data_IF_062213747832
#
_entry.id   IF_062213747832
#
_cell.length_a   1.000
_cell.length_b   1.000
_cell.length_c   1.000
_cell.angle_alpha   90.00
_cell.angle_beta   90.00
_cell.angle_gamma   90.00
#
_symmetry.space_group_name_H-M   'P 1'
#
loop_
_entity.id
_entity.type
_entity.pdbx_description
1 polymer ?
#
# COMPACT_ATOMS: atom_id res chain seq x y z
N UNK A 1 -76.65 2.00 7.23
CA UNK A 1 -77.71 2.43 6.34
C UNK A 1 -79.00 2.49 7.19
N UNK A 2 -79.64 3.57 6.95
CA UNK A 2 -81.05 4.03 7.46
C UNK A 2 -81.91 3.88 6.53
N UNK A 3 -83.17 3.74 7.25
CA UNK A 3 -84.05 4.25 6.42
C UNK A 3 -84.45 5.47 5.23
N UNK A 4 -83.89 6.52 6.10
CA UNK A 4 -83.52 7.56 5.77
C UNK A 4 -82.38 8.19 4.23
N UNK A 5 -81.30 6.55 4.38
CA UNK A 5 -80.01 7.19 3.20
C UNK A 5 -80.95 7.24 1.74
N UNK A 6 -79.70 8.36 1.45
CA UNK A 6 -80.26 8.31 0.09
C UNK A 6 -79.82 7.20 -0.60
N UNK A 7 -79.90 7.07 -2.05
CA UNK A 7 -80.19 6.14 -2.93
C UNK A 7 -81.00 4.62 -2.68
N UNK A 8 -81.62 4.66 -1.65
CA UNK A 8 -82.79 3.56 -1.35
C UNK A 8 -83.51 3.45 -2.55
N UNK A 9 -83.87 2.80 -3.19
CA UNK A 9 -84.71 2.08 -3.77
C UNK A 9 -84.83 0.63 -4.51
N UNK A 10 -86.12 0.49 -5.17
CA UNK A 10 -86.25 -1.16 -5.85
C UNK A 10 -85.46 -1.38 -7.08
N UNK A 11 -84.67 -2.28 -7.10
CA UNK A 11 -83.49 -2.99 -7.61
C UNK A 11 -84.37 -4.12 -8.82
N UNK A 12 -84.21 -3.99 -10.08
CA UNK A 12 -84.91 -4.80 -11.13
C UNK A 12 -84.73 -6.18 -10.97
N UNK A 13 -83.29 -5.83 -10.87
CA UNK A 13 -82.73 -7.86 -10.69
C UNK A 13 -82.03 -8.00 -9.16
N UNK A 14 -82.54 -7.53 -7.94
CA UNK A 14 -81.98 -7.64 -6.81
C UNK A 14 -81.88 -9.38 -6.24
N UNK A 15 -82.23 -10.21 -7.02
CA UNK A 15 -82.02 -11.81 -7.00
C UNK A 15 -80.51 -12.12 -7.80
N UNK A 16 -80.17 -11.40 -9.03
CA UNK A 16 -79.49 -12.32 -9.63
C UNK A 16 -78.12 -12.52 -9.43
N UNK A 17 -77.80 -13.29 -8.79
CA UNK A 17 -76.13 -13.34 -8.84
C UNK A 17 -75.37 -13.52 -9.36
N UNK A 18 -74.22 -12.20 -9.64
CA UNK A 18 -73.25 -12.11 -10.96
C UNK A 18 -72.30 -13.06 -11.04
N UNK A 19 -71.96 -13.61 -12.08
CA UNK A 19 -71.34 -14.56 -12.58
C UNK A 19 -70.44 -15.10 -11.79
N UNK A 20 -69.49 -14.31 -11.46
CA UNK A 20 -68.33 -14.23 -10.41
C UNK A 20 -68.63 -13.97 -9.21
N UNK A 21 -69.30 -14.76 -8.97
CA UNK A 21 -69.66 -14.18 -7.27
C UNK A 21 -69.02 -15.65 -6.42
N UNK A 22 -67.88 -15.37 -5.49
CA UNK A 22 -67.45 -16.11 -4.90
C UNK A 22 -68.15 -16.52 -3.88
N UNK A 23 -67.99 -17.80 -2.74
CA UNK A 23 -68.49 -18.14 -1.78
C UNK A 23 -68.20 -17.60 -0.42
N UNK A 24 -68.44 -17.09 0.69
CA UNK A 24 -67.54 -16.81 2.04
C UNK A 24 -66.87 -17.31 2.02
N UNK A 25 -66.61 -18.91 1.99
CA UNK A 25 -65.53 -19.90 1.90
C UNK A 25 -63.93 -19.99 1.23
N UNK A 26 -64.11 -19.02 0.21
CA UNK A 26 -63.61 -19.05 -1.00
C UNK A 26 -63.03 -17.57 -0.88
N UNK A 27 -63.85 -16.97 -0.32
CA UNK A 27 -63.02 -15.59 -0.05
C UNK A 27 -62.37 -15.31 1.02
N UNK A 28 -63.18 -16.23 2.54
CA UNK A 28 -61.89 -16.62 3.16
C UNK A 28 -60.62 -16.95 2.96
N UNK A 29 -60.85 -18.22 2.32
CA UNK A 29 -59.38 -18.82 1.84
C UNK A 29 -58.30 -18.27 0.85
N UNK A 30 -58.91 -17.07 0.63
CA UNK A 30 -58.29 -16.09 -0.30
C UNK A 30 -57.80 -15.38 0.74
N UNK A 31 -58.30 -14.64 1.42
CA UNK A 31 -58.16 -13.57 2.31
C UNK A 31 -57.00 -14.80 3.09
N UNK A 32 -57.36 -15.81 3.79
CA UNK A 32 -55.98 -16.60 4.27
C UNK A 32 -54.58 -16.47 3.84
N UNK A 33 -54.82 -17.05 2.39
CA UNK A 33 -53.73 -17.36 1.14
C UNK A 33 -52.90 -15.98 1.04
N UNK A 34 -53.91 -15.01 0.87
CA UNK A 34 -52.90 -13.77 1.05
C UNK A 34 -52.03 -13.29 2.04
N UNK A 35 -52.57 -13.43 3.46
CA UNK A 35 -52.14 -13.04 4.76
C UNK A 35 -50.61 -14.18 4.91
N UNK A 36 -51.31 -15.68 4.41
CA UNK A 36 -49.56 -16.48 4.47
C UNK A 36 -48.52 -15.90 3.43
N UNK A 37 -49.42 -15.31 2.04
CA UNK A 37 -48.35 -14.65 1.10
C UNK A 37 -47.44 -13.47 1.70
N UNK A 38 -48.03 -12.91 2.58
CA UNK A 38 -47.85 -11.61 2.71
C UNK A 38 -46.73 -11.96 3.91
N UNK A 39 -46.87 -13.03 4.67
CA UNK A 39 -46.29 -13.25 5.90
C UNK A 39 -44.76 -13.68 5.23
N UNK A 40 -45.02 -14.66 4.64
CA UNK A 40 -43.96 -15.35 4.19
C UNK A 40 -43.22 -14.45 2.81
N UNK A 41 -43.32 -13.51 2.47
CA UNK A 41 -42.18 -12.38 1.85
C UNK A 41 -42.07 -11.09 2.90
N UNK A 42 -42.59 -11.67 3.36
CA UNK A 42 -42.02 -10.36 5.07
C UNK A 42 -41.13 -11.29 5.56
N UNK A 43 -41.36 -12.32 5.96
CA UNK A 43 -40.09 -13.87 6.73
C UNK A 43 -38.57 -13.13 5.76
N UNK A 44 -39.02 -13.77 4.14
CA UNK A 44 -38.10 -13.75 2.92
C UNK A 44 -37.18 -12.10 3.04
N UNK A 45 -38.13 -10.89 3.43
CA UNK A 45 -37.08 -9.63 3.63
C UNK A 45 -36.38 -9.33 4.40
N UNK A 46 -36.65 -10.18 5.56
CA UNK A 46 -36.18 -9.86 7.24
C UNK A 46 -35.01 -10.36 6.91
N UNK A 47 -34.69 -12.28 6.09
CA UNK A 47 -33.88 -12.88 5.94
C UNK A 47 -32.66 -12.59 5.01
N UNK A 48 -33.04 -11.52 4.06
CA UNK A 48 -32.24 -11.07 2.92
C UNK A 48 -31.62 -9.94 3.59
N UNK A 49 -32.10 -8.81 4.19
CA UNK A 49 -31.73 -7.89 5.40
C UNK A 49 -30.13 -8.01 6.16
N UNK A 50 -31.30 -9.47 6.62
CA UNK A 50 -29.72 -10.27 7.82
C UNK A 50 -28.62 -10.65 7.29
N UNK A 51 -28.67 -11.19 6.09
CA UNK A 51 -27.96 -11.85 4.88
C UNK A 51 -27.03 -10.73 4.08
N UNK A 52 -27.46 -9.53 3.96
CA UNK A 52 -26.63 -8.51 3.74
C UNK A 52 -25.97 -8.03 4.73
N UNK A 53 -26.62 -7.77 5.66
CA UNK A 53 -25.81 -7.27 7.40
C UNK A 53 -24.45 -8.28 7.42
N UNK A 54 -24.98 -9.42 7.90
CA UNK A 54 -23.90 -10.36 7.67
C UNK A 54 -22.57 -10.28 7.03
N UNK A 55 -22.87 -9.92 5.51
CA UNK A 55 -21.75 -9.72 4.80
C UNK A 55 -21.25 -8.12 4.59
N UNK A 56 -22.02 -7.48 5.10
CA UNK A 56 -21.45 -6.14 5.53
C UNK A 56 -20.20 -6.28 6.56
N UNK A 57 -21.02 -6.77 7.89
CA UNK A 57 -20.18 -7.50 8.53
C UNK A 57 -18.61 -7.76 8.84
N UNK A 58 -19.45 -9.10 7.55
CA UNK A 58 -17.71 -9.51 7.62
C UNK A 58 -16.73 -9.13 6.33
N UNK A 59 -17.31 -8.03 5.30
CA UNK A 59 -16.34 -7.26 4.40
C UNK A 59 -15.31 -6.30 5.61
N UNK A 60 -16.22 -6.28 6.43
CA UNK A 60 -15.93 -4.79 7.38
C UNK A 60 -15.10 -5.27 8.12
N UNK A 61 -14.99 -6.08 8.75
CA UNK A 61 -14.23 -6.87 9.67
C UNK A 61 -12.76 -7.81 8.87
N UNK A 62 -13.07 -7.93 7.71
CA UNK A 62 -11.55 -8.28 6.81
C UNK A 62 -11.10 -6.93 6.41
N UNK A 63 -11.81 -5.87 6.12
CA UNK A 63 -10.63 -4.29 5.87
C UNK A 63 -10.02 -4.17 7.10
N UNK A 64 -10.78 -3.84 8.21
CA UNK A 64 -10.03 -3.78 9.46
C UNK A 64 -9.16 -4.84 9.91
N UNK A 65 -9.33 -5.92 9.98
CA UNK A 65 -7.88 -7.09 9.79
C UNK A 65 -6.79 -6.81 8.87
N UNK A 66 -7.06 -6.53 7.64
CA UNK A 66 -6.06 -6.26 6.57
C UNK A 66 -5.13 -5.21 7.30
N UNK A 67 -6.51 -4.05 7.27
CA UNK A 67 -5.48 -2.65 7.50
C UNK A 67 -4.34 -3.02 9.00
N UNK A 68 -4.76 -3.56 9.86
CA UNK A 68 -4.44 -3.56 11.10
C UNK A 68 -2.86 -4.11 10.92
N UNK A 69 -3.01 -5.52 10.23
CA UNK A 69 -1.65 -6.18 9.57
C UNK A 69 -0.72 -5.45 8.80
N UNK A 70 -1.13 -4.70 7.28
CA UNK A 70 -0.35 -4.14 7.32
C UNK A 70 0.15 -2.70 7.83
N UNK A 71 -0.70 -2.22 8.54
CA UNK A 71 0.04 -1.26 10.23
C UNK A 71 1.02 -1.75 10.72
N UNK A 72 0.72 -3.31 11.22
CA UNK A 72 2.17 -3.75 11.71
C UNK A 72 3.15 -4.26 10.98
N UNK A 73 2.79 -4.81 9.45
CA UNK A 73 4.53 -5.43 8.84
C UNK A 73 4.96 -3.59 8.09
N UNK A 74 4.47 -2.67 7.85
CA UNK A 74 4.67 -1.42 8.04
C UNK A 74 5.83 -0.56 9.02
N UNK A 75 5.46 -1.14 10.15
CA UNK A 75 5.80 -0.74 11.30
C UNK A 75 6.97 -1.29 11.93
N UNK A 76 7.02 -2.82 11.66
CA UNK A 76 7.81 -3.80 11.57
C UNK A 76 9.21 -3.45 10.60
N UNK A 77 9.09 -3.23 9.13
CA UNK A 77 9.55 -3.33 8.35
C UNK A 77 10.73 -1.27 9.06
N UNK A 78 9.64 -0.66 9.37
CA UNK A 78 10.32 0.63 9.99
C UNK A 78 11.14 0.34 10.51
N UNK A 79 11.28 -0.47 11.50
CA UNK A 79 11.92 -0.82 13.03
C UNK A 79 13.46 -1.32 12.39
N UNK A 80 13.02 -2.77 11.40
CA UNK A 80 14.12 -3.05 10.69
C UNK A 80 14.86 -2.03 9.82
N UNK A 81 14.40 -1.25 9.07
CA UNK A 81 15.14 -0.14 8.27
C UNK A 81 16.01 1.06 9.23
N UNK A 82 15.80 0.85 10.83
CA UNK A 82 15.85 1.98 11.38
C UNK A 82 17.16 1.06 12.08
N UNK A 83 17.41 -0.18 12.32
CA UNK A 83 18.40 -1.33 12.63
C UNK A 83 19.25 -0.93 11.73
N UNK A 84 19.19 -1.56 10.43
CA UNK A 84 20.33 -1.48 9.31
C UNK A 84 20.75 0.23 9.06
N UNK A 85 19.77 1.00 9.53
CA UNK A 85 20.46 2.11 8.94
C UNK A 85 21.62 2.64 10.37
N UNK A 86 21.25 2.29 11.40
CA UNK A 86 22.08 2.64 12.45
C UNK A 86 23.24 1.58 12.61
N UNK A 87 23.42 0.64 12.39
CA UNK A 87 24.76 -0.15 12.33
C UNK A 87 25.03 0.14 11.03
N UNK A 88 25.00 0.82 9.70
CA UNK A 88 25.32 1.38 8.60
C UNK A 88 25.95 2.91 8.97
N UNK A 89 25.81 3.49 9.86
CA UNK A 89 26.15 4.91 10.62
C UNK A 89 26.87 4.21 11.59
N UNK A 90 27.00 3.32 12.48
CA UNK A 90 28.00 2.87 13.31
C UNK A 90 29.87 1.81 12.44
N UNK A 91 28.75 1.71 11.10
CA UNK A 91 30.25 1.11 10.58
C UNK A 91 30.95 2.16 9.60
N UNK A 92 30.04 3.10 9.17
CA UNK A 92 30.98 4.43 8.81
C UNK A 92 31.62 5.01 10.08
N UNK A 93 31.61 5.42 11.00
CA UNK A 93 32.02 5.48 11.84
C UNK A 93 33.43 5.12 12.74
N UNK A 94 33.43 3.69 12.04
CA UNK A 94 34.20 3.08 12.37
C UNK A 94 35.32 2.40 11.12
N UNK A 95 34.67 3.28 9.88
CA UNK A 95 35.69 2.87 8.74
C UNK A 95 36.06 4.48 8.86
N UNK A 96 35.81 5.72 9.09
CA UNK A 96 36.61 6.74 9.86
C UNK A 96 37.22 6.77 10.17
N UNK A 97 37.13 5.79 11.23
CA UNK A 97 38.75 5.46 12.64
C UNK A 97 39.78 4.78 12.04
N UNK A 98 39.48 3.98 10.97
CA UNK A 98 40.23 2.98 10.19
C UNK A 98 41.34 3.65 9.34
N UNK A 99 40.41 4.72 8.37
CA UNK A 99 41.20 5.40 7.89
C UNK A 99 41.95 6.47 8.60
N UNK A 100 41.70 7.35 9.45
CA UNK A 100 42.66 8.34 10.27
C UNK A 100 43.38 7.30 11.07
N UNK A 101 43.71 6.01 11.49
CA UNK A 101 44.49 5.55 11.87
C UNK A 101 45.73 4.88 10.10
N UNK A 102 45.31 4.74 9.22
CA UNK A 102 46.24 4.41 7.89
C UNK A 102 46.60 5.71 7.45
N UNK A 103 45.94 6.71 7.54
CA UNK A 103 46.97 8.09 7.59
C UNK A 103 47.97 8.47 8.70
N UNK A 104 47.95 8.00 9.86
CA UNK A 104 49.00 8.27 10.49
C UNK A 104 49.96 7.33 10.64
N UNK A 105 49.96 6.09 10.09
CA UNK A 105 50.66 5.09 10.00
C UNK A 105 51.59 4.77 8.24
N UNK A 106 50.99 5.45 7.20
CA UNK A 106 51.46 6.47 6.23
C UNK A 106 52.38 7.11 6.56
N UNK A 107 52.08 8.70 7.25
CA UNK A 107 52.74 9.64 7.99
C UNK A 107 54.14 9.49 8.77
N UNK A 108 54.15 8.53 9.46
CA UNK A 108 54.54 7.51 10.10
C UNK A 108 55.99 6.37 9.35
N UNK A 109 55.75 5.97 8.51
CA UNK A 109 56.66 4.93 7.26
C UNK A 109 56.98 6.23 6.63
N UNK A 110 56.67 7.40 5.89
CA UNK A 110 56.94 8.33 5.67
C UNK A 110 58.75 9.14 6.54
N UNK A 111 57.87 9.64 7.53
CA UNK A 111 58.96 9.81 8.91
C UNK A 111 60.11 8.37 8.58
N UNK A 112 59.99 7.48 8.87
CA UNK A 112 61.08 6.36 8.99
C UNK A 112 62.02 6.08 7.86
N UNK A 113 61.28 6.34 6.39
CA UNK A 113 62.19 6.39 5.55
C UNK A 113 62.66 8.11 5.08
N UNK A 114 62.66 9.38 5.51
CA UNK A 114 63.33 9.99 6.11
C UNK A 114 64.25 9.82 6.26
N UNK A 115 63.92 9.45 7.46
CA UNK A 115 64.87 9.43 8.82
C UNK A 115 66.36 8.29 8.20
N UNK A 116 66.44 7.33 7.31
CA UNK A 116 67.24 6.79 6.50
C UNK A 116 68.44 6.98 5.93
N UNK A 117 67.97 8.64 4.67
CA UNK A 117 68.61 8.98 4.07
C UNK A 117 69.81 10.27 4.58
N UNK A 118 69.88 10.39 6.23
CA UNK A 118 71.24 11.18 6.76
C UNK A 118 72.11 9.92 7.05
N UNK A 119 71.67 8.31 7.19
CA UNK A 119 72.38 7.68 7.25
C UNK A 119 72.96 6.97 5.82
N UNK A 120 72.21 6.89 4.89
CA UNK A 120 72.59 6.64 3.13
C UNK A 120 73.70 7.76 2.86
N UNK A 121 73.31 8.93 3.38
CA UNK A 121 74.32 9.85 2.92
C UNK A 121 75.60 9.42 3.49
N UNK A 122 75.52 9.58 4.68
CA UNK A 122 76.72 9.39 5.62
C UNK A 122 77.85 8.46 4.97
N UNK A 123 77.03 7.28 5.17
CA UNK A 123 77.92 5.90 3.87
C UNK A 123 78.21 6.26 2.80
N UNK A 124 77.32 6.93 1.83
CA UNK A 124 77.50 7.05 0.49
C UNK A 124 78.84 8.35 0.77
N UNK A 125 79.11 9.56 0.99
CA UNK A 125 80.38 10.55 1.43
C UNK A 125 80.83 9.67 1.97
N UNK A 126 81.52 8.83 2.64
CA UNK A 126 82.35 8.28 3.11
C UNK A 126 83.39 6.94 2.19
N UNK A 127 82.50 6.35 1.15
CA UNK A 127 82.83 5.83 0.28
C UNK A 127 83.66 6.67 -0.55
N UNK A 128 83.30 7.83 -1.22
CA UNK A 128 83.45 8.88 -2.11
C UNK A 128 84.78 9.27 -1.43
N UNK A 129 84.81 10.31 -0.17
CA UNK A 129 86.26 10.71 0.33
C UNK A 129 87.25 9.29 0.25
N UNK A 130 87.12 7.90 -0.10
CA UNK A 130 87.88 6.87 -0.06
C UNK A 130 87.88 6.28 -1.46
N UNK A 131 87.31 6.97 -3.01
CA UNK A 131 87.61 7.05 -4.10
C UNK A 131 89.05 8.01 -3.98
N UNK A 132 89.10 9.12 -3.34
CA UNK A 132 90.06 10.50 -3.75
C UNK A 132 91.68 9.57 -3.25
N UNK A 133 91.55 8.78 -2.41
CA UNK A 133 92.71 8.32 -2.20
C UNK A 133 93.76 8.31 -3.23
N UNK A 134 95.46 8.76 -3.30
CA UNK A 134 95.88 9.20 -3.70
C UNK A 134 97.14 7.37 -3.40
N UNK A 135 97.46 7.38 -4.91
CA UNK A 135 98.26 5.83 -5.29
C UNK A 135 97.73 4.50 -4.70
N UNK A 136 98.78 4.38 -3.75
CA UNK A 136 98.80 3.10 -3.14
C UNK A 136 97.75 2.88 -2.17
N UNK A 137 97.42 4.04 -1.38
CA UNK A 137 96.16 4.67 -0.30
C UNK A 137 95.12 4.37 -0.98
N UNK A 138 94.48 3.52 -2.65
CA UNK A 138 93.42 3.64 -3.21
C UNK A 138 93.21 2.26 -2.73
N UNK A 139 92.64 1.81 -1.99
CA UNK A 139 92.50 0.39 -1.58
C UNK A 139 91.28 0.13 -0.88
N UNK A 140 90.85 -1.17 -1.24
CA UNK A 140 89.75 -2.16 -0.51
C UNK A 140 90.12 -2.51 0.12
N UNK A 141 89.88 -1.51 1.68
CA UNK A 141 90.22 -2.21 3.05
C UNK A 141 89.07 -2.87 3.65
N UNK A 142 89.02 -3.19 4.44
CA UNK A 142 88.37 -3.66 5.36
C UNK A 142 86.92 -2.63 5.70
N UNK A 143 87.45 -1.65 6.18
CA UNK A 143 86.19 -0.86 6.33
C UNK A 143 85.37 -0.04 4.76
N UNK A 144 86.47 0.11 3.66
CA UNK A 144 85.45 0.01 2.52
C UNK A 144 84.92 -1.19 2.44
N UNK A 145 84.70 -2.05 2.59
CA UNK A 145 83.47 -3.49 2.33
C UNK A 145 82.41 -2.70 3.55
N UNK A 146 82.89 -2.81 4.91
CA UNK A 146 81.37 -2.62 5.80
C UNK A 146 80.86 -1.26 5.36
N UNK A 147 81.58 -0.05 5.02
CA UNK A 147 80.61 0.95 4.42
C UNK A 147 79.45 0.03 3.18
N UNK A 148 80.27 -0.25 2.23
CA UNK A 148 79.27 -0.76 0.84
C UNK A 148 78.24 -1.61 1.45
N UNK A 149 78.32 -2.97 2.73
CA UNK A 149 77.20 -3.70 3.23
C UNK A 149 76.45 -2.50 4.14
N UNK A 150 77.01 -1.85 4.90
CA UNK A 150 76.01 -0.81 5.30
C UNK A 150 75.29 0.02 4.00
N UNK A 151 75.68 0.64 3.47
CA UNK A 151 74.88 1.28 1.89
C UNK A 151 74.02 0.19 1.50
N UNK A 152 74.33 -0.57 1.46
CA UNK A 152 73.35 -1.88 0.36
C UNK A 152 72.13 -2.14 1.91
N UNK A 153 72.12 -2.43 2.87
CA UNK A 153 71.88 -2.23 4.07
C UNK A 153 70.49 -1.31 4.56
N UNK A 154 70.68 -0.14 4.33
CA UNK A 154 69.82 1.03 4.51
C UNK A 154 69.21 0.69 2.89
N UNK A 155 69.46 0.75 1.78
CA UNK A 155 68.61 1.08 0.71
C UNK A 155 68.20 -0.32 0.89
N UNK A 156 68.38 -1.24 0.87
CA UNK A 156 66.98 -2.95 1.16
C UNK A 156 66.23 -2.50 2.09
N UNK A 157 66.46 -1.74 2.94
CA UNK A 157 65.45 -1.10 4.51
C UNK A 157 64.59 -0.43 4.00
N UNK A 158 64.95 0.81 2.85
CA UNK A 158 64.35 1.85 2.54
C UNK A 158 63.55 1.12 0.85
N UNK A 159 63.50 0.16 0.49
CA UNK A 159 62.94 -0.64 -0.40
C UNK A 159 61.70 -1.24 0.42
N UNK A 160 62.31 -1.93 1.28
CA UNK A 160 61.14 -2.51 1.84
C UNK A 160 60.20 -1.62 2.82
N UNK A 161 60.71 -0.63 3.35
CA UNK A 161 59.84 0.25 3.54
C UNK A 161 58.65 1.14 2.93
N UNK A 162 59.36 1.49 1.39
CA UNK A 162 58.54 1.89 0.19
C UNK A 162 57.33 0.70 -0.16
N UNK A 163 57.59 -0.21 -0.30
CA UNK A 163 57.14 -1.35 -0.52
C UNK A 163 55.66 -1.07 0.49
N UNK A 164 56.07 -1.14 1.75
CA UNK A 164 54.55 -1.54 2.76
C UNK A 164 54.41 -0.02 2.66
N UNK A 165 54.66 1.39 2.39
CA UNK A 165 54.16 2.88 2.07
C UNK A 165 52.97 2.24 1.05
N UNK A 166 53.34 1.60 -0.05
CA UNK A 166 52.44 1.53 -1.21
C UNK A 166 51.12 0.62 -0.62
N UNK A 167 51.29 -0.68 -0.02
CA UNK A 167 50.40 -1.40 0.67
C UNK A 167 49.33 -0.25 1.55
N UNK A 168 49.84 0.33 1.83
CA UNK A 168 49.05 1.27 3.33
C UNK A 168 48.16 2.12 2.04
N UNK A 169 49.07 3.13 1.18
CA UNK A 169 47.67 3.65 0.48
C UNK A 169 47.16 2.67 -0.62
N UNK A 170 47.25 1.68 -0.84
CA UNK A 170 45.92 0.70 -1.60
C UNK A 170 45.18 0.27 -0.74
N UNK A 171 45.58 0.06 0.56
CA UNK A 171 44.52 0.36 1.69
C UNK A 171 43.61 0.91 2.23
N UNK A 172 44.23 2.59 2.11
CA UNK A 172 44.02 3.82 2.20
C UNK A 172 42.64 3.88 1.29
N UNK A 173 42.90 3.54 -0.17
CA UNK A 173 42.01 3.82 -1.47
C UNK A 173 40.78 2.58 -0.89
N UNK A 174 41.56 1.17 -0.68
CA UNK A 174 39.84 0.65 -0.38
C UNK A 174 38.76 0.74 0.49
N UNK A 175 39.35 1.74 1.51
CA UNK A 175 38.65 2.34 2.77
C UNK A 175 37.67 2.84 2.53
N UNK A 176 38.35 4.10 1.51
CA UNK A 176 37.22 4.90 0.79
C UNK A 176 36.53 5.05 0.00
N UNK A 177 36.59 4.21 -0.83
CA UNK A 177 35.67 3.20 -2.04
C UNK A 177 34.58 2.73 -0.91
N UNK A 178 35.15 1.80 0.52
CA UNK A 178 34.06 1.03 1.08
C UNK A 178 33.16 2.32 2.10
N UNK A 179 33.85 3.64 2.54
CA UNK A 179 33.11 4.81 2.93
C UNK A 179 32.15 5.15 2.11
N UNK A 180 32.74 5.03 0.95
CA UNK A 180 31.84 5.95 -0.13
C UNK A 180 30.59 5.08 -0.40
N UNK A 181 30.57 4.35 -0.41
CA UNK A 181 29.76 2.80 -0.47
C UNK A 181 28.73 2.69 0.54
N UNK A 182 29.45 3.07 1.66
CA UNK A 182 28.86 2.70 3.18
C UNK A 182 27.40 4.21 3.21
N UNK A 183 28.36 5.29 2.58
CA UNK A 183 27.15 6.46 2.91
C UNK A 183 26.24 6.69 1.42
N UNK A 184 26.55 5.70 0.49
CA UNK A 184 25.27 5.36 -0.50
C UNK A 184 24.25 4.78 0.29
N UNK A 185 24.37 3.60 0.98
CA UNK A 185 23.11 2.86 1.56
C UNK A 185 22.51 3.27 2.39
N UNK A 186 23.09 4.54 3.36
CA UNK A 186 23.02 5.23 4.41
C UNK A 186 21.52 6.45 3.98
N UNK A 187 22.10 6.81 2.62
CA UNK A 187 21.10 7.62 1.58
C UNK A 187 20.16 7.22 1.44
N UNK A 188 19.64 5.74 1.15
CA UNK A 188 19.17 5.03 0.65
C UNK A 188 18.57 4.44 1.20
N UNK A 189 18.75 4.50 2.69
CA UNK A 189 18.37 4.18 2.98
C UNK A 189 17.15 4.73 4.46
N UNK A 190 17.58 5.85 4.70
CA UNK A 190 17.03 7.06 4.87
C UNK A 190 16.08 7.20 3.79
N UNK A 191 15.89 7.75 2.79
CA UNK A 191 14.98 7.72 1.97
C UNK A 191 13.65 6.42 2.37
N UNK A 192 14.27 5.19 2.24
CA UNK A 192 13.01 4.74 2.45
C UNK A 192 12.54 4.61 3.79
N UNK A 193 12.93 4.96 5.13
CA UNK A 193 12.80 5.39 5.91
C UNK A 193 11.99 6.76 5.70
N UNK A 194 11.81 7.56 4.86
CA UNK A 194 11.10 8.42 4.60
C UNK A 194 9.89 8.32 4.16
N UNK A 195 10.07 6.85 2.76
CA UNK A 195 8.73 6.81 2.25
C UNK A 195 8.29 5.96 2.93
N UNK A 196 8.37 4.96 3.80
CA UNK A 196 7.83 3.96 4.94
C UNK A 196 6.91 4.57 5.67
N UNK A 197 7.41 5.79 6.28
CA UNK A 197 6.33 6.91 7.17
C UNK A 197 5.61 7.55 6.88
N UNK A 198 6.09 7.93 5.03
CA UNK A 198 4.82 8.62 4.51
C UNK A 198 3.92 7.58 4.11
N UNK A 199 3.98 6.19 3.64
CA UNK A 199 3.29 5.59 3.44
C UNK A 199 2.17 4.94 5.09
N UNK A 200 3.07 4.86 6.29
CA UNK A 200 1.96 4.65 7.43
C UNK A 200 1.48 5.58 8.12
N UNK A 201 1.68 7.09 7.81
CA UNK A 201 0.97 8.01 7.62
C UNK A 201 -0.58 8.04 6.76
N UNK A 202 -0.42 7.73 5.50
CA UNK A 202 -1.68 8.01 4.49
C UNK A 202 -2.12 6.30 4.56
N UNK A 203 -1.84 5.52 4.84
CA UNK A 203 -2.65 4.17 5.51
C UNK A 203 -3.12 4.50 6.42
N UNK A 204 -2.66 5.35 7.75
CA UNK A 204 -3.36 5.46 9.02
C UNK A 204 -4.58 6.41 8.41
N UNK A 205 -4.63 7.72 7.91
CA UNK A 205 -5.52 8.55 7.26
C UNK A 205 -6.78 7.12 6.45
N UNK A 206 -6.77 6.20 5.92
CA UNK A 206 -7.48 5.81 5.04
C UNK A 206 -8.79 4.38 6.00
N UNK A 207 -8.57 4.25 7.11
CA UNK A 207 -8.88 3.54 8.36
C UNK A 207 -10.32 3.80 8.16
N UNK A 208 -11.12 2.98 7.61
CA UNK A 208 -12.39 2.85 7.42
C UNK A 208 -13.31 3.32 9.19
N UNK A 209 -14.24 3.86 8.97
CA UNK A 209 -14.78 4.67 10.25
C UNK A 209 -15.49 3.37 10.78
N UNK A 210 -15.52 4.19 12.13
CA UNK A 210 -16.63 2.98 12.84
C UNK A 210 -17.40 2.65 12.51
N UNK A 211 -18.30 1.54 12.97
CA UNK A 211 -19.55 1.36 12.79
C UNK A 211 -21.02 2.10 13.10
N UNK A 212 -21.45 2.62 13.01
CA UNK A 212 -22.69 3.58 13.39
C UNK A 212 -23.46 2.30 14.58
N UNK A 213 -23.24 3.04 16.15
CA UNK A 213 -23.77 2.10 17.24
C UNK A 213 -25.31 1.48 17.25
N UNK A 214 -26.09 2.29 16.51
CA UNK A 214 -27.26 2.17 16.12
C UNK A 214 -27.65 0.85 15.53
N UNK A 215 -27.91 -0.05 16.26
CA UNK A 215 -28.55 -1.78 15.66
C UNK A 215 -29.41 -1.43 14.66
N UNK A 216 -30.27 -0.37 14.17
CA UNK A 216 -31.90 0.01 13.76
C UNK A 216 -31.06 0.68 12.33
N UNK A 217 -29.97 0.97 12.41
CA UNK A 217 -29.27 1.53 11.11
C UNK A 217 -29.36 1.53 10.01
N UNK A 218 -29.71 0.29 9.39
CA UNK A 218 -30.40 0.66 8.59
C UNK A 218 -31.66 -0.43 8.26
N UNK A 219 -32.65 -0.49 9.39
CA UNK A 219 -34.01 -0.15 9.40
C UNK A 219 -34.32 1.22 9.33
N UNK A 220 -33.51 2.17 9.38
CA UNK A 220 -34.02 3.50 9.49
C UNK A 220 -33.85 3.59 8.01
N UNK A 221 -32.67 3.18 7.33
CA UNK A 221 -32.66 3.24 5.89
C UNK A 221 -33.66 2.48 4.78
N UNK A 222 -33.41 1.48 4.99
CA UNK A 222 -33.52 0.79 4.25
C UNK A 222 -35.62 0.16 4.47
N UNK A 223 -36.15 1.51 4.79
CA UNK A 223 -37.75 1.47 4.70
C UNK A 223 -38.56 0.69 5.97
N UNK A 224 -39.97 1.40 5.72
CA UNK A 224 -40.86 0.70 6.87
C UNK A 224 -40.39 0.38 8.41
N UNK A 225 -40.47 1.70 8.91
CA UNK A 225 -41.40 1.57 10.05
C UNK A 225 -43.14 1.45 9.31
N UNK A 226 -43.64 0.57 10.30
CA UNK A 226 -45.14 0.80 10.98
C UNK A 226 -45.57 1.67 11.05
N UNK A 227 -45.24 2.95 10.50
CA UNK A 227 -46.33 4.42 10.59
C UNK A 227 -47.77 3.24 10.28
N UNK A 228 -48.66 3.69 11.48
CA UNK A 228 -50.09 3.36 11.53
C UNK A 228 -50.85 4.36 10.00
N UNK A 229 -50.36 3.98 9.02
CA UNK A 229 -51.46 4.12 8.05
C UNK A 229 -52.94 3.47 7.95
N UNK A 230 -53.49 3.76 9.46
CA UNK A 230 -55.10 3.64 9.12
C UNK A 230 -55.96 4.28 7.84
N UNK A 231 -55.66 2.94 6.52
CA UNK A 231 -56.21 3.73 5.62
C UNK A 231 -57.74 3.38 5.73
N UNK A 232 -58.21 4.81 6.54
CA UNK A 232 -59.97 4.74 6.09
C UNK A 232 -60.59 4.86 4.49
N UNK A 233 -60.37 3.59 4.48
CA UNK A 233 -61.64 3.62 2.93
C UNK A 233 -60.65 2.25 2.19
N UNK A 234 -61.65 1.31 2.13
CA UNK A 234 -61.42 0.43 1.07
C UNK A 234 -59.95 -0.76 0.98
N UNK A 235 -60.16 -1.53 1.10
CA UNK A 235 -58.95 -2.21 1.06
C UNK A 235 -58.95 -2.62 -0.61
N UNK A 236 -58.35 -2.14 -1.93
CA UNK A 236 -58.71 -3.00 -2.56
C UNK A 236 -56.67 -3.29 -3.69
N UNK A 237 -56.88 -4.90 -3.40
CA UNK A 237 -55.56 -5.36 -3.66
C UNK A 237 -55.85 -5.46 -5.14
N UNK A 238 -54.99 -4.60 -5.99
CA UNK A 238 -54.71 -4.65 -7.44
C UNK A 238 -53.82 -5.28 -8.04
N UNK A 239 -53.33 -6.67 -8.13
CA UNK A 239 -52.00 -6.97 -8.54
C UNK A 239 -51.08 -6.04 -9.61
N UNK A 240 -50.07 -5.52 -9.46
CA UNK A 240 -49.30 -5.34 -10.15
C UNK A 240 -48.69 -6.07 -11.28
N UNK A 241 -49.39 -5.99 -12.93
CA UNK A 241 -48.82 -6.92 -13.44
C UNK A 241 -47.63 -7.30 -13.74
N UNK A 242 -46.24 -6.33 -13.89
CA UNK A 242 -45.32 -6.22 -14.18
C UNK A 242 -44.00 -7.10 -13.36
N UNK A 243 -44.16 -8.37 -12.87
CA UNK A 243 -43.44 -8.70 -12.02
C UNK A 243 -43.33 -10.34 -11.98
N UNK A 244 -44.10 -11.07 -12.97
CA UNK A 244 -44.19 -12.17 -13.55
C UNK A 244 -43.91 -12.40 -14.92
N UNK A 245 -42.72 -12.99 -15.31
CA UNK A 245 -41.93 -13.38 -16.53
C UNK A 245 -42.91 -14.46 -16.73
N UNK A 246 -43.78 -14.73 -18.05
CA UNK A 246 -44.61 -16.18 -18.65
C UNK A 246 -46.08 -15.95 -18.50
N UNK A 247 -46.70 -15.00 -19.06
CA UNK A 247 -48.33 -15.54 -19.29
C UNK A 247 -48.79 -14.80 -20.45
N UNK A 248 -48.94 -15.80 -21.49
CA UNK A 248 -49.03 -15.41 -22.70
C UNK A 248 -50.94 -14.99 -23.01
N UNK A 249 -50.66 -14.60 -23.45
CA UNK A 249 -52.30 -13.71 -24.34
C UNK A 249 -52.17 -13.97 -25.33
N UNK A 250 -52.56 -14.34 -26.16
CA UNK A 250 -52.99 -14.89 -27.62
C UNK A 250 -54.23 -14.09 -27.46
N UNK A 251 -54.66 -13.42 -28.57
CA UNK A 251 -55.90 -12.94 -29.11
C UNK A 251 -57.31 -12.91 -28.03
N UNK A 252 -58.07 -11.63 -28.55
CA UNK A 252 -58.41 -10.90 -29.20
C UNK A 252 -58.99 -9.48 -29.09
N UNK A 253 -58.40 -8.83 -29.90
CA UNK A 253 -59.35 -6.78 -29.51
C UNK A 253 -59.26 -6.41 -31.02
N UNK A 254 -60.47 -6.61 -32.10
CA UNK A 254 -61.14 -6.01 -32.55
C UNK A 254 -61.73 -4.34 -32.36
N UNK A 255 -61.17 -3.57 -33.24
CA UNK A 255 -62.15 -2.59 -33.80
C UNK A 255 -63.49 -1.84 -33.08
N UNK A 256 -63.18 -0.67 -32.65
CA UNK A 256 -62.31 0.52 -32.96
C UNK A 256 -62.46 1.86 -31.82
N UNK A 257 -62.01 3.00 -31.89
CA UNK A 257 -61.93 3.90 -32.81
C UNK A 257 -61.44 5.13 -32.15
N UNK A 258 -60.47 5.87 -33.41
CA UNK A 258 -60.66 7.59 -32.79
C UNK A 258 -59.48 8.14 -32.54
N UNK A 259 -58.51 8.80 -33.91
CA UNK A 259 -57.46 9.17 -33.74
C UNK A 259 -57.32 10.77 -33.04
N UNK A 260 -56.87 10.79 -32.29
CA UNK A 260 -56.54 12.52 -32.02
C UNK A 260 -54.90 12.54 -31.18
N UNK A 261 -54.08 13.39 -31.10
CA UNK A 261 -53.47 14.10 -31.89
C UNK A 261 -52.64 15.06 -31.43
N UNK A 262 -51.50 14.82 -31.08
CA UNK A 262 -49.82 15.89 -31.48
C UNK A 262 -48.56 15.03 -31.37
N UNK A 263 -47.78 14.86 -32.22
CA UNK A 263 -46.44 14.72 -32.09
C UNK A 263 -46.38 16.33 -31.24
N UNK A 264 -44.64 16.11 -30.55
CA UNK A 264 -43.25 17.03 -30.69
C UNK A 264 -42.50 16.37 -30.74
N UNK A 265 -41.40 15.94 -31.18
CA UNK A 265 -40.12 15.73 -31.06
C UNK A 265 -38.65 16.44 -30.56
N UNK A 266 -38.03 15.96 -29.29
CA UNK A 266 -37.20 16.73 -28.94
C UNK A 266 -35.80 16.91 -30.07
N UNK A 267 -34.87 17.80 -30.32
CA UNK A 267 -33.89 17.94 -31.13
C UNK A 267 -32.68 16.64 -30.52
N UNK A 268 -31.96 16.05 -31.22
CA UNK A 268 -30.70 15.78 -31.28
C UNK A 268 -29.56 16.98 -31.71
N UNK A 269 -28.67 17.24 -31.24
CA UNK A 269 -27.35 17.61 -31.53
C UNK A 269 -26.34 16.96 -31.74
N UNK A 270 -25.49 16.38 -32.55
CA UNK A 270 -23.83 16.24 -32.66
C UNK A 270 -23.18 16.70 -32.12
N UNK A 271 -21.89 16.66 -31.53
CA UNK A 271 -20.66 16.74 -31.83
C UNK A 271 -19.52 15.84 -30.89
N UNK A 272 -18.85 15.61 -32.30
CA UNK A 272 -17.29 14.81 -31.59
C UNK A 272 -17.24 13.48 -31.14
N UNK A 273 -16.92 12.54 -31.35
CA UNK A 273 -16.05 12.39 -32.94
C UNK A 273 -14.23 12.21 -31.89
N UNK A 274 -13.46 11.45 -31.46
CA UNK A 274 -12.69 11.16 -32.73
C UNK A 274 -11.39 9.91 -31.47
N UNK A 275 -11.52 8.98 -32.33
CA UNK A 275 -10.08 7.55 -31.52
C UNK A 275 -10.22 6.25 -32.32
N UNK A 276 -9.67 5.90 -33.33
CA UNK A 276 -9.29 4.73 -33.86
C UNK A 276 -10.50 3.62 -34.25
#
# INVERSE_FOLDING_TARGET
MTPQSPNISFKPHCMRMPKDTVTVQQWQDHSRHNKERADYQMCQSRRLRDAIMASLAQGRNRLDAHHTAVQFALRQRLHELHQTHDDLVWQRTKLEQEIATVEEDIRRLEAAIRDKDPYRKLAETRLEYRMDRPNMELAYDPPWHGLREERLSIQATQELLNGRLQQLWDALDRLRRQLAAVNEDISVKANSIRLDRLSLETHGRTRPPAPPKDRNYLDKVLLLRPEKTICERGVHYLPRPDLLPGYQTEQDCSYTAGCSGNQYRRPCNNDRVLGC
#
